data_IF_526475441171
#
_entry.id   IF_526475441171
#
_cell.length_a   1.000
_cell.length_b   1.000
_cell.length_c   1.000
_cell.angle_alpha   90.00
_cell.angle_beta   90.00
_cell.angle_gamma   90.00
#
_symmetry.space_group_name_H-M   'P 1'
#
loop_
_entity.id
_entity.type
_entity.pdbx_description
1 polymer ?
#
# COMPACT_ATOMS: atom_id res chain seq x y z
N UNK A 1 -0.65 14.26 -5.15
CA UNK A 1 0.33 15.37 -6.17
C UNK A 1 -1.17 15.95 -6.45
N UNK A 2 -1.23 16.93 -5.81
CA UNK A 2 -1.79 18.25 -6.37
C UNK A 2 -1.72 19.38 -7.85
N UNK A 3 0.01 19.09 -8.14
CA UNK A 3 0.46 19.73 -9.86
C UNK A 3 0.78 18.65 -10.76
N UNK A 4 0.09 17.45 -10.22
CA UNK A 4 0.15 16.46 -11.60
C UNK A 4 -1.20 16.87 -12.41
N UNK A 5 -0.75 16.72 -13.89
CA UNK A 5 -1.39 17.39 -15.08
C UNK A 5 -1.68 16.19 -16.09
N UNK A 6 -1.05 15.10 -15.91
CA UNK A 6 -1.01 13.68 -17.12
C UNK A 6 0.12 13.29 -16.79
N UNK A 7 -0.52 11.86 -17.78
CA UNK A 7 0.70 10.81 -17.79
C UNK A 7 0.19 9.91 -18.91
N UNK A 8 1.41 10.22 -19.82
CA UNK A 8 2.00 9.73 -21.18
C UNK A 8 2.77 8.37 -21.18
N UNK A 9 2.32 7.74 -22.02
CA UNK A 9 2.94 6.34 -22.71
C UNK A 9 3.57 6.74 -24.30
N UNK A 10 4.47 7.42 -24.34
CA UNK A 10 5.09 7.57 -25.64
C UNK A 10 5.72 6.29 -25.66
N UNK A 11 5.87 5.92 -27.34
CA UNK A 11 7.04 5.19 -27.93
C UNK A 11 8.75 5.70 -27.61
N UNK A 12 9.09 4.88 -27.37
CA UNK A 12 10.84 4.97 -27.19
C UNK A 12 11.77 4.04 -28.29
N UNK A 13 10.95 3.13 -28.54
CA UNK A 13 11.04 2.28 -30.01
C UNK A 13 10.18 1.47 -30.58
N UNK A 14 10.58 0.51 -31.65
CA UNK A 14 9.86 -0.16 -32.31
C UNK A 14 9.00 -1.56 -31.12
N UNK A 15 9.42 -1.61 -30.07
CA UNK A 15 8.85 -2.43 -29.19
C UNK A 15 8.84 -2.20 -27.91
N UNK A 16 9.03 -0.77 -27.55
CA UNK A 16 9.31 0.10 -26.26
C UNK A 16 8.72 1.33 -25.70
N UNK A 17 7.86 1.47 -24.53
CA UNK A 17 7.20 2.11 -24.21
C UNK A 17 7.75 2.74 -23.01
N UNK A 18 7.78 4.06 -22.58
CA UNK A 18 8.04 4.67 -21.08
C UNK A 18 7.16 5.36 -20.30
N UNK A 19 6.92 5.47 -19.57
CA UNK A 19 5.58 5.81 -18.85
C UNK A 19 6.26 7.46 -18.55
N UNK A 20 5.60 8.56 -19.00
CA UNK A 20 6.17 9.88 -18.54
C UNK A 20 4.92 10.53 -17.55
N UNK A 21 5.47 11.42 -16.70
CA UNK A 21 4.71 12.02 -15.71
C UNK A 21 4.88 13.16 -16.12
N UNK A 22 3.70 14.34 -16.34
CA UNK A 22 3.72 15.86 -16.82
C UNK A 22 3.32 16.40 -14.91
N UNK A 23 4.08 17.16 -14.57
CA UNK A 23 3.75 17.82 -13.56
C UNK A 23 3.35 19.54 -14.32
N UNK A 24 2.55 20.41 -13.49
CA UNK A 24 2.08 21.66 -13.95
C UNK A 24 1.81 22.75 -13.20
N UNK A 25 2.54 23.90 -12.77
CA UNK A 25 2.04 24.72 -11.93
C UNK A 25 1.71 26.01 -12.80
N UNK A 26 1.37 27.01 -11.79
CA UNK A 26 1.39 28.79 -12.03
C UNK A 26 2.67 28.73 -13.18
N UNK A 27 3.60 28.45 -12.46
CA UNK A 27 5.31 29.25 -12.38
C UNK A 27 5.80 27.80 -13.80
N UNK A 28 5.53 26.70 -14.28
CA UNK A 28 5.91 25.80 -15.41
C UNK A 28 5.40 24.76 -15.34
N UNK A 29 5.65 23.75 -16.78
CA UNK A 29 5.68 22.74 -16.33
C UNK A 29 6.65 21.21 -16.44
N UNK A 30 6.64 20.21 -16.09
CA UNK A 30 8.38 19.76 -15.83
C UNK A 30 7.29 18.41 -16.35
N UNK A 31 8.01 17.58 -17.45
CA UNK A 31 8.16 16.13 -17.29
C UNK A 31 9.11 15.22 -17.29
N UNK A 32 8.65 14.05 -16.04
CA UNK A 32 9.64 13.51 -15.82
C UNK A 32 9.35 11.66 -15.99
N UNK A 33 10.33 10.88 -16.97
CA UNK A 33 10.48 9.54 -16.60
C UNK A 33 10.09 9.06 -15.26
N UNK A 34 9.10 7.83 -15.30
CA UNK A 34 8.54 6.80 -14.37
C UNK A 34 9.63 6.83 -13.12
N UNK A 35 10.90 6.08 -13.69
CA UNK A 35 12.09 6.05 -13.28
C UNK A 35 12.22 7.16 -12.39
N UNK A 36 12.35 8.12 -12.76
CA UNK A 36 13.16 9.46 -12.17
C UNK A 36 12.40 9.87 -10.99
N UNK A 37 11.11 9.47 -10.94
CA UNK A 37 9.50 9.44 -9.70
C UNK A 37 10.40 9.11 -8.32
N UNK A 38 10.49 9.59 -7.66
CA UNK A 38 11.10 9.53 -5.72
C UNK A 38 9.75 8.15 -5.78
N UNK A 39 10.22 7.22 -4.95
CA UNK A 39 9.37 5.43 -4.04
C UNK A 39 8.24 5.77 -3.95
N UNK A 40 7.87 7.33 -3.01
CA UNK A 40 6.74 7.49 -2.49
C UNK A 40 6.17 7.62 -4.10
N UNK A 41 6.04 8.73 -4.21
CA UNK A 41 5.34 9.19 -6.01
C UNK A 41 4.99 7.52 -6.89
N UNK A 42 6.30 6.73 -7.23
CA UNK A 42 5.57 5.62 -7.60
C UNK A 42 4.69 5.07 -6.67
N UNK A 43 4.63 5.09 -5.43
CA UNK A 43 3.81 3.95 -4.28
C UNK A 43 2.46 4.67 -4.89
N UNK A 44 2.36 6.01 -5.15
CA UNK A 44 1.07 6.87 -4.99
C UNK A 44 0.12 6.41 -6.56
N UNK A 45 1.19 6.14 -7.68
CA UNK A 45 0.84 5.97 -8.97
C UNK A 45 0.34 4.09 -9.25
N UNK A 46 1.47 3.64 -8.50
CA UNK A 46 0.85 1.79 -8.68
C UNK A 46 -1.02 2.26 -7.95
N UNK A 47 -0.65 2.27 -6.65
CA UNK A 47 -2.02 2.70 -5.67
C UNK A 47 -3.43 3.36 -7.26
N UNK A 48 -3.02 4.60 -7.56
CA UNK A 48 -4.03 5.20 -8.67
C UNK A 48 -4.06 3.87 -9.39
N UNK A 49 -3.18 3.65 -10.55
CA UNK A 49 -3.51 1.92 -11.11
C UNK A 49 -3.78 1.12 -10.79
N UNK A 50 -4.02 0.29 -9.50
CA UNK A 50 -5.15 -0.47 -8.76
C UNK A 50 -6.18 -0.12 -8.65
N UNK A 51 -5.97 0.97 -8.31
CA UNK A 51 -8.04 1.35 -8.21
C UNK A 51 -8.19 1.55 -9.15
N UNK A 52 -8.03 2.11 -10.51
CA UNK A 52 -7.98 2.26 -11.78
C UNK A 52 -8.55 0.77 -12.25
N UNK A 53 -7.81 -0.42 -12.20
CA UNK A 53 -8.30 -1.49 -12.76
C UNK A 53 -8.90 -2.26 -12.21
N UNK A 54 -9.56 -2.19 -11.01
CA UNK A 54 -10.29 -2.84 -10.03
C UNK A 54 -11.37 -1.84 -11.06
N UNK A 55 -11.99 -1.05 -10.56
CA UNK A 55 -12.72 -0.13 -11.56
C UNK A 55 -13.48 -0.54 -12.86
N UNK A 56 -12.18 -0.54 -13.61
CA UNK A 56 -12.54 -0.79 -15.05
C UNK A 56 -12.53 -2.07 -15.49
N UNK A 57 -11.84 -2.88 -15.00
CA UNK A 57 -12.06 -4.25 -14.76
C UNK A 57 -12.71 -5.75 -14.51
N UNK A 58 -13.37 -5.16 -13.13
CA UNK A 58 -13.82 -6.07 -12.27
C UNK A 58 -13.20 -6.47 -11.22
N UNK A 59 -13.49 -7.23 -10.85
CA UNK A 59 -12.89 -7.17 -9.11
C UNK A 59 -11.71 -8.21 -9.47
N UNK A 60 -10.18 -7.45 -8.65
CA UNK A 60 -8.99 -8.02 -8.94
C UNK A 60 -8.34 -8.54 -7.88
N UNK A 61 -7.67 -9.44 -7.40
CA UNK A 61 -7.10 -9.52 -6.23
C UNK A 61 -5.37 -8.83 -6.95
N UNK A 62 -5.45 -8.02 -5.48
CA UNK A 62 -4.15 -7.51 -5.33
C UNK A 62 -3.49 -7.87 -3.94
N UNK A 63 -2.32 -8.36 -4.07
CA UNK A 63 -1.51 -8.22 -2.94
C UNK A 63 -0.21 -7.64 -2.76
N UNK A 64 -0.02 -6.86 -1.94
CA UNK A 64 1.11 -5.81 -1.58
C UNK A 64 1.75 -5.82 -0.41
N UNK A 65 3.16 -6.10 -0.94
CA UNK A 65 4.22 -6.23 -0.04
C UNK A 65 4.68 -4.86 0.72
N UNK A 66 4.45 -4.74 2.10
CA UNK A 66 4.96 -3.40 2.81
C UNK A 66 4.43 -1.96 2.09
N UNK A 67 3.37 -1.87 1.58
CA UNK A 67 3.23 -0.56 0.68
C UNK A 67 3.36 0.69 1.06
N UNK A 68 3.40 0.92 2.90
CA UNK A 68 3.94 1.89 4.02
C UNK A 68 5.23 2.46 3.74
N UNK A 69 6.24 1.49 3.66
CA UNK A 69 7.58 2.12 3.48
C UNK A 69 7.91 3.30 3.00
N UNK A 70 7.66 3.64 1.53
CA UNK A 70 7.60 4.92 0.95
C UNK A 70 7.07 6.12 1.06
N UNK A 71 5.95 6.00 2.73
CA UNK A 71 4.70 6.91 2.47
C UNK A 71 4.97 7.55 3.93
N UNK A 72 4.13 8.86 3.86
CA UNK A 72 4.38 9.36 5.59
C UNK A 72 3.27 8.86 5.79
N UNK A 73 3.01 8.85 7.27
CA UNK A 73 1.86 8.09 7.55
C UNK A 73 0.54 8.40 7.45
N UNK A 74 0.50 10.30 7.64
CA UNK A 74 -0.87 10.43 6.68
C UNK A 74 -0.93 10.53 5.64
N UNK A 75 -0.17 10.47 4.68
CA UNK A 75 -0.59 9.63 3.52
C UNK A 75 -0.86 8.14 3.03
N UNK A 76 0.04 7.22 3.89
CA UNK A 76 -0.51 6.21 3.90
C UNK A 76 -1.84 6.12 4.83
N UNK A 77 -2.46 6.43 5.63
CA UNK A 77 -4.12 6.97 5.79
C UNK A 77 -5.00 6.78 4.63
N UNK A 78 -4.45 7.74 4.02
CA UNK A 78 -5.25 8.62 2.53
C UNK A 78 -5.26 6.98 1.60
N UNK A 79 -4.37 6.24 1.50
CA UNK A 79 -3.82 5.51 0.36
C UNK A 79 -5.10 4.37 0.96
N UNK A 80 -4.75 3.94 2.50
CA UNK A 80 -5.94 2.88 2.91
C UNK A 80 -7.61 3.01 2.52
N UNK A 81 -7.36 3.85 2.72
CA UNK A 81 -9.19 4.40 2.88
C UNK A 81 -9.40 4.86 0.97
N UNK A 82 -8.77 5.37 0.33
CA UNK A 82 -8.86 4.85 -1.28
C UNK A 82 -9.07 3.47 -1.24
N UNK A 83 -8.06 2.75 -1.32
CA UNK A 83 -8.14 1.06 -0.81
C UNK A 83 -9.30 0.35 -0.59
N UNK A 84 -9.70 0.57 0.88
CA UNK A 84 -10.52 0.12 1.46
C UNK A 84 -12.37 0.34 0.87
N UNK A 85 -12.25 1.43 0.31
CA UNK A 85 -13.60 2.01 -0.40
C UNK A 85 -13.65 1.42 -1.79
N UNK A 86 -12.64 1.32 -2.61
CA UNK A 86 -13.14 0.84 -3.87
C UNK A 86 -12.93 -1.17 -3.92
N UNK A 87 -12.08 -1.96 -3.03
CA UNK A 87 -12.33 -2.81 -2.68
C UNK A 87 -14.14 -3.44 -2.42
N UNK A 88 -14.29 -2.62 -1.45
CA UNK A 88 -15.77 -2.78 -1.08
C UNK A 88 -16.72 -2.76 -1.65
N UNK A 89 -16.77 -2.82 -3.43
CA UNK A 89 -17.78 -3.28 -4.71
C UNK A 89 -16.98 -4.09 -5.49
N UNK A 90 -15.92 -4.62 -5.00
CA UNK A 90 -15.40 -5.83 -5.27
C UNK A 90 -14.49 -6.26 -5.61
N UNK A 91 -13.36 -7.35 -5.51
CA UNK A 91 -11.97 -7.75 -4.99
C UNK A 91 -11.43 -8.36 -3.78
N UNK A 92 -10.16 -8.69 -3.61
CA UNK A 92 -9.36 -8.76 -2.68
C UNK A 92 -8.32 -7.44 -2.73
N UNK A 93 -8.15 -7.11 -1.66
CA UNK A 93 -6.74 -6.36 -1.55
C UNK A 93 -6.07 -7.28 0.01
N UNK A 94 -4.86 -7.93 -0.49
CA UNK A 94 -4.22 -8.00 0.89
C UNK A 94 -2.80 -7.40 0.92
N UNK A 95 -2.34 -7.31 1.88
CA UNK A 95 -0.90 -6.29 2.10
C UNK A 95 -0.33 -7.08 3.81
N UNK A 96 0.94 -6.55 3.35
CA UNK A 96 1.74 -6.86 4.35
C UNK A 96 2.20 -5.46 5.36
N UNK A 97 2.44 -5.34 6.21
CA UNK A 97 3.45 -4.28 6.73
C UNK A 97 3.87 -4.54 8.65
N UNK A 98 4.63 -4.03 9.35
CA UNK A 98 5.18 -3.99 10.08
C UNK A 98 5.04 -2.57 11.05
N UNK A 99 4.67 -1.64 10.30
CA UNK A 99 3.53 -0.41 10.74
C UNK A 99 2.70 -0.44 12.01
N UNK A 100 3.35 -0.07 13.10
CA UNK A 100 1.79 0.05 14.11
C UNK A 100 0.55 0.60 13.47
N UNK A 101 1.22 1.83 12.88
CA UNK A 101 -0.13 2.84 12.41
C UNK A 101 -0.81 2.18 11.47
N UNK A 102 -0.29 1.53 10.19
CA UNK A 102 -1.06 0.85 9.57
C UNK A 102 -1.74 -0.62 9.91
N UNK A 103 -1.24 -1.00 10.97
CA UNK A 103 -2.08 -2.46 11.72
C UNK A 103 -3.47 -1.63 12.67
N UNK A 104 -3.25 -0.65 12.85
CA UNK A 104 -4.39 0.42 13.80
C UNK A 104 -5.49 0.41 12.88
N UNK A 105 -5.40 0.45 11.50
CA UNK A 105 -5.89 1.45 10.74
C UNK A 105 -7.15 -0.14 9.87
N UNK A 106 -6.49 -1.00 10.16
CA UNK A 106 -7.22 -2.46 9.45
C UNK A 106 -8.26 -2.85 10.72
N UNK A 107 -8.71 -3.62 10.30
CA UNK A 107 -9.89 -4.18 11.04
C UNK A 107 -9.43 -5.42 11.69
N UNK A 108 -9.09 -5.46 13.25
CA UNK A 108 -9.10 -6.64 14.15
C UNK A 108 -9.36 -8.24 13.52
N UNK A 109 -10.49 -7.92 12.76
CA UNK A 109 -11.01 -8.86 11.97
C UNK A 109 -10.49 -9.81 10.68
N UNK A 110 -9.96 -8.67 9.81
CA UNK A 110 -9.00 -9.24 8.53
C UNK A 110 -7.48 -8.63 8.64
N UNK A 111 -7.39 -9.11 9.91
CA UNK A 111 -5.50 -9.04 10.42
C UNK A 111 -4.99 -10.18 10.58
N UNK A 112 -4.01 -10.16 10.52
CA UNK A 112 -3.15 -11.49 10.44
C UNK A 112 -1.90 -11.36 11.45
N UNK A 113 -1.53 -11.65 12.01
CA UNK A 113 -0.08 -11.60 13.14
C UNK A 113 0.62 -12.92 12.89
N UNK A 114 1.90 -12.75 12.26
CA UNK A 114 2.63 -13.83 12.14
C UNK A 114 3.68 -14.01 12.87
N UNK A 115 4.06 -14.58 13.47
CA UNK A 115 5.29 -14.75 14.00
C UNK A 115 5.76 -15.96 13.93
N UNK A 116 7.25 -15.96 14.40
CA UNK A 116 8.24 -17.09 14.01
C UNK A 116 9.71 -17.19 15.67
N UNK A 117 9.33 -18.09 16.63
CA UNK A 117 10.05 -17.94 17.67
C UNK A 117 11.63 -18.06 17.14
N UNK A 118 12.04 -19.16 16.38
CA UNK A 118 13.24 -18.76 15.73
C UNK A 118 13.43 -19.79 14.41
N UNK A 119 14.43 -20.03 13.74
CA UNK A 119 14.38 -20.40 12.05
C UNK A 119 14.34 -21.55 12.12
N UNK A 120 14.34 -22.79 13.25
CA UNK A 120 13.96 -23.63 12.83
C UNK A 120 12.01 -24.59 13.39
N UNK A 121 11.54 -23.56 13.75
CA UNK A 121 10.07 -23.56 14.03
C UNK A 121 9.94 -22.93 12.90
N UNK A 122 8.37 -23.25 12.37
CA UNK A 122 7.37 -23.15 11.58
C UNK A 122 6.88 -21.45 11.91
N UNK A 123 6.39 -20.31 11.02
CA UNK A 123 5.55 -19.35 11.27
C UNK A 123 4.25 -19.40 11.71
N UNK A 124 4.22 -19.01 12.93
CA UNK A 124 2.43 -19.17 13.29
C UNK A 124 1.85 -18.05 12.85
N UNK A 125 0.64 -18.21 12.54
CA UNK A 125 -0.10 -16.99 11.63
C UNK A 125 -2.02 -17.49 12.62
N UNK A 126 -2.21 -15.76 13.58
CA UNK A 126 -3.23 -16.12 14.10
C UNK A 126 -4.12 -14.81 13.74
N UNK A 127 -5.46 -14.83 13.86
CA UNK A 127 -6.42 -13.72 14.04
C UNK A 127 -6.02 -12.54 14.86
N UNK A 128 -6.00 -11.07 14.64
CA UNK A 128 -5.36 -10.36 15.74
C UNK A 128 -6.15 -9.93 16.98
N UNK A 129 -7.57 -10.44 16.58
CA UNK A 129 -8.72 -10.75 17.36
C UNK A 129 -8.86 -11.81 18.25
N UNK A 130 -7.84 -12.90 17.93
CA UNK A 130 -8.26 -13.85 19.03
C UNK A 130 -6.72 -13.89 19.60
N UNK A 131 -5.88 -12.72 19.73
CA UNK A 131 -4.38 -13.10 20.83
C UNK A 131 -4.51 -11.77 21.66
N UNK A 132 -4.72 -12.62 23.12
CA UNK A 132 -5.23 -11.69 24.10
C UNK A 132 -3.85 -10.81 24.90
N UNK A 133 -3.72 -9.68 24.89
CA UNK A 133 -2.79 -8.83 25.69
C UNK A 133 -3.48 -8.29 26.73
N UNK A 134 -2.59 -7.76 27.90
CA UNK A 134 -3.15 -6.97 29.04
C UNK A 134 -2.72 -5.26 28.16
N UNK A 135 -4.06 -4.71 27.37
CA UNK A 135 -3.64 -3.11 27.15
C UNK A 135 -3.54 -3.21 25.66
N UNK A 136 -3.29 -1.93 25.28
CA UNK A 136 -3.31 -1.63 23.59
C UNK A 136 -2.57 -2.70 23.02
N UNK A 137 -3.31 -3.66 22.32
CA UNK A 137 -2.80 -4.37 21.30
C UNK A 137 -1.47 -4.10 19.96
N UNK A 138 -1.63 -3.02 19.78
CA UNK A 138 -1.09 -2.45 18.74
C UNK A 138 -0.10 -2.27 19.55
N UNK A 139 0.46 -1.38 20.42
CA UNK A 139 1.71 -1.07 21.75
C UNK A 139 2.26 -2.88 21.83
N UNK A 140 1.15 -3.58 22.47
CA UNK A 140 1.72 -4.85 22.95
C UNK A 140 2.89 -5.95 21.49
N UNK A 141 2.91 -5.51 20.08
CA UNK A 141 2.95 -6.10 19.32
C UNK A 141 4.15 -5.25 18.87
N UNK A 142 4.15 -4.04 18.59
CA UNK A 142 5.60 -3.22 18.88
C UNK A 142 6.71 -3.48 19.70
N UNK A 143 6.61 -4.06 21.13
CA UNK A 143 7.42 -4.32 22.30
C UNK A 143 7.57 -5.51 21.73
N UNK A 144 6.97 -6.18 21.46
CA UNK A 144 7.19 -7.69 21.12
C UNK A 144 6.78 -8.78 22.60
N UNK A 145 5.75 -8.09 23.20
CA UNK A 145 5.27 -8.44 24.27
C UNK A 145 4.12 -9.57 24.14
N UNK A 146 3.78 -10.01 22.80
CA UNK A 146 3.11 -10.87 22.39
C UNK A 146 3.31 -12.40 22.52
N UNK A 147 3.02 -12.93 23.15
CA UNK A 147 2.88 -14.47 22.92
C UNK A 147 2.21 -15.17 22.22
N UNK A 148 2.10 -15.27 21.13
CA UNK A 148 1.26 -16.77 20.01
C UNK A 148 1.47 -17.71 20.14
#
# INVERSE_FOLDING_TARGET
>A
MPDLRDIKNPATGTDSRSLVVQFATQQGSLSLPFEDLSDGEKCFMICALVLAANSAYGPLLCFWDEPDNYLALSEFAHFLLALRKEFQSGGQFIATSHNPEAISRFSDENTLVLDRKNHLEPTLIRPLNEIQVNGDLVSALIRGDVEL
#
